data_IF_354977991129
#
_entry.id   IF_354977991129
#
_cell.length_a   1.000
_cell.length_b   1.000
_cell.length_c   1.000
_cell.angle_alpha   90.00
_cell.angle_beta   90.00
_cell.angle_gamma   90.00
#
_symmetry.space_group_name_H-M   'P 1'
#
loop_
_entity.id
_entity.type
_entity.pdbx_description
1 polymer ?
#
# COMPACT_ATOMS: atom_id res chain seq x y z
N UNK A 1 -1.29 -14.04 -6.00
CA UNK A 1 -1.92 -13.17 -6.90
C UNK A 1 -1.70 -11.95 -8.16
N UNK A 2 -1.98 -10.71 -8.40
CA UNK A 2 -1.36 -10.56 -9.75
C UNK A 2 -1.46 -8.62 -9.37
N UNK A 3 -0.80 -7.94 -9.86
CA UNK A 3 -1.25 -6.66 -10.21
C UNK A 3 -2.89 -5.88 -10.79
N UNK A 4 -3.28 -7.08 -11.18
CA UNK A 4 -4.53 -7.00 -12.02
C UNK A 4 -5.79 -6.87 -10.69
N UNK A 5 -5.61 -8.02 -9.17
CA UNK A 5 -6.07 -7.79 -8.41
C UNK A 5 -6.06 -6.56 -7.25
N UNK A 6 -5.03 -6.11 -7.54
CA UNK A 6 -4.86 -4.82 -6.53
C UNK A 6 -5.59 -3.43 -7.38
N UNK A 7 -6.24 -3.42 -8.73
CA UNK A 7 -6.80 -2.53 -9.39
C UNK A 7 -8.86 -2.35 -9.06
N UNK A 8 -9.09 -4.07 -8.27
CA UNK A 8 -9.88 -4.22 -7.63
C UNK A 8 -10.20 -2.87 -6.15
N UNK A 9 -8.99 -2.43 -5.93
CA UNK A 9 -8.95 -1.47 -5.38
C UNK A 9 -8.94 -0.09 -5.80
N UNK A 10 -10.14 0.87 -5.48
CA UNK A 10 -10.18 2.68 -5.95
C UNK A 10 -8.97 2.77 -5.61
N UNK A 11 -8.33 2.90 -3.87
CA UNK A 11 -7.20 3.56 -3.85
C UNK A 11 -6.03 2.84 -4.69
N UNK A 12 -6.14 1.37 -4.47
CA UNK A 12 -4.50 1.00 -5.36
C UNK A 12 -4.87 1.67 -7.01
N UNK A 13 -5.61 1.40 -7.14
CA UNK A 13 -5.96 1.63 -8.96
C UNK A 13 -5.16 2.96 -9.00
N UNK A 14 -6.21 3.69 -8.43
CA UNK A 14 -5.62 5.33 -8.20
C UNK A 14 -3.61 5.54 -8.05
N UNK A 15 -3.43 4.79 -7.02
CA UNK A 15 -1.65 4.49 -7.20
C UNK A 15 -0.80 4.35 -8.26
N UNK A 16 -1.66 2.98 -8.65
CA UNK A 16 -1.46 2.40 -9.95
C UNK A 16 -1.01 3.42 -11.43
N UNK A 17 -1.87 3.83 -11.44
CA UNK A 17 -2.37 4.83 -12.85
C UNK A 17 -1.18 6.15 -12.46
N UNK A 18 -1.10 6.70 -11.04
CA UNK A 18 -0.18 7.88 -11.06
C UNK A 18 1.33 7.24 -11.53
N UNK A 19 1.45 6.19 -10.87
CA UNK A 19 3.25 5.73 -11.13
C UNK A 19 3.31 5.23 -12.27
N UNK A 20 2.19 4.95 -13.20
CA UNK A 20 2.63 4.80 -14.68
C UNK A 20 2.22 5.66 -15.46
N UNK A 21 2.68 6.81 -15.07
CA UNK A 21 2.19 8.00 -15.66
C UNK A 21 3.33 9.00 -14.86
N UNK A 22 4.27 8.21 -14.20
CA UNK A 22 5.67 8.90 -13.70
C UNK A 22 5.23 9.70 -12.31
N UNK A 23 3.90 10.01 -11.86
CA UNK A 23 3.48 11.00 -11.00
C UNK A 23 4.80 10.78 -9.59
N UNK A 24 5.07 11.45 -8.90
CA UNK A 24 5.19 11.26 -7.07
C UNK A 24 4.22 11.04 -6.28
N UNK A 25 3.88 9.67 -5.72
CA UNK A 25 2.63 9.53 -4.46
C UNK A 25 2.93 9.67 -3.73
N UNK A 26 4.15 10.62 -3.22
CA UNK A 26 4.71 10.62 -1.97
C UNK A 26 5.58 9.51 -0.78
N UNK A 27 5.99 10.07 -0.20
CA UNK A 27 6.66 9.14 0.95
C UNK A 27 5.27 8.06 1.37
N UNK A 28 4.51 8.40 2.05
CA UNK A 28 3.63 7.76 2.60
C UNK A 28 2.97 6.66 1.31
N UNK A 29 2.35 7.49 0.56
CA UNK A 29 1.85 6.89 -0.87
C UNK A 29 2.59 5.46 -1.17
N UNK A 30 3.67 5.72 -1.40
CA UNK A 30 4.82 4.42 -1.37
C UNK A 30 5.18 3.34 -0.27
N UNK A 31 4.84 4.25 1.10
CA UNK A 31 4.33 3.45 1.61
C UNK A 31 3.47 2.41 2.12
N UNK A 32 2.14 2.76 2.03
CA UNK A 32 1.42 2.50 2.02
C UNK A 32 0.99 1.49 0.65
N UNK A 33 1.63 1.68 -0.25
CA UNK A 33 1.67 1.17 -1.68
C UNK A 33 2.21 -0.20 -0.98
N UNK A 34 3.69 0.03 -0.74
CA UNK A 34 4.67 -1.31 -0.52
C UNK A 34 3.77 -2.09 0.58
N UNK A 35 3.06 -1.92 1.53
CA UNK A 35 2.56 -2.68 2.44
C UNK A 35 0.94 -3.41 2.25
N UNK A 36 0.58 -2.48 0.98
CA UNK A 36 -0.51 -3.49 0.33
C UNK A 36 -0.18 -4.62 -0.04
N UNK A 37 0.61 -3.92 -1.83
CA UNK A 37 1.20 -4.69 -2.76
C UNK A 37 1.81 -5.82 -2.61
N UNK A 38 3.05 -5.64 -1.34
CA UNK A 38 3.32 -6.94 -1.17
C UNK A 38 2.76 -8.42 -1.29
N UNK A 39 1.63 -8.25 -1.09
CA UNK A 39 0.64 -9.76 -0.91
C UNK A 39 0.38 -10.06 -2.27
N UNK A 40 0.34 -9.01 -3.20
CA UNK A 40 -0.32 -9.39 -4.36
C UNK A 40 0.79 -10.31 -5.48
N UNK A 41 2.18 -9.37 -5.41
CA UNK A 41 3.33 -9.36 -6.28
C UNK A 41 4.38 -9.94 -5.51
N UNK A 42 5.59 -9.93 -6.08
CA UNK A 42 6.56 -10.05 -5.67
C UNK A 42 7.59 -9.07 -5.58
N UNK A 43 8.46 -9.18 -4.31
CA UNK A 43 9.25 -8.15 -4.01
C UNK A 43 10.12 -7.66 -5.26
N UNK A 44 10.27 -8.49 -6.42
CA UNK A 44 11.17 -7.49 -7.63
C UNK A 44 10.28 -6.71 -8.32
N UNK A 45 8.70 -7.58 -8.75
CA UNK A 45 7.76 -6.20 -9.38
C UNK A 45 7.06 -5.62 -8.65
N UNK A 46 7.12 -5.55 -7.34
CA UNK A 46 6.70 -4.00 -6.73
C UNK A 46 8.09 -3.63 -6.07
N UNK A 47 8.99 -3.87 -6.44
CA UNK A 47 10.30 -2.79 -6.48
C UNK A 47 10.38 -2.11 -7.99
N UNK A 48 9.77 -3.15 -9.08
CA UNK A 48 9.70 -1.98 -10.25
C UNK A 48 8.77 -1.66 -10.46
N UNK A 49 7.83 -1.55 -9.51
CA UNK A 49 6.35 -0.68 -9.77
C UNK A 49 6.56 0.25 -8.99
N UNK A 50 7.02 0.58 -7.91
CA UNK A 50 7.93 1.64 -6.87
C UNK A 50 8.95 2.42 -7.59
N UNK A 51 9.46 1.71 -8.69
CA UNK A 51 10.73 2.48 -9.28
C UNK A 51 10.05 3.56 -10.19
N UNK A 52 8.71 3.57 -10.57
CA UNK A 52 7.96 4.15 -11.42
C UNK A 52 7.93 5.70 -10.86
N UNK A 53 7.67 6.26 -9.49
CA UNK A 53 7.51 7.40 -8.68
C UNK A 53 8.85 8.24 -9.46
N UNK A 54 8.13 9.32 -9.76
CA UNK A 54 9.36 10.48 -10.08
C UNK A 54 10.44 10.14 -9.28
N UNK A 55 10.02 10.49 -7.64
CA UNK A 55 11.31 10.77 -6.64
C UNK A 55 11.75 9.77 -6.03
N UNK A 56 11.90 7.99 -6.59
CA UNK A 56 12.36 7.21 -5.82
C UNK A 56 12.64 6.44 -7.37
N UNK A 57 14.57 5.88 -6.92
CA UNK A 57 14.75 4.92 -7.65
C UNK A 57 14.29 3.55 -7.61
N UNK A 58 15.25 2.73 -8.69
CA UNK A 58 15.32 1.12 -8.03
C UNK A 58 15.77 0.87 -6.74
N UNK A 59 16.67 1.45 -6.57
CA UNK A 59 17.62 0.88 -4.57
C UNK A 59 16.98 1.45 -3.97
N UNK A 60 16.25 2.30 -4.25
CA UNK A 60 15.71 3.07 -2.94
C UNK A 60 14.02 2.27 -2.86
N UNK A 61 13.46 1.71 -3.90
CA UNK A 61 12.14 1.14 -4.01
C UNK A 61 12.51 -0.47 -3.38
N UNK A 62 13.66 -0.67 -4.19
CA UNK A 62 13.56 -2.42 -3.21
C UNK A 62 13.95 -2.33 -1.82
N UNK A 63 14.52 -1.14 -1.34
CA UNK A 63 14.94 -0.77 -0.04
C UNK A 63 13.67 -0.53 0.89
N UNK A 64 13.10 0.24 0.67
CA UNK A 64 11.61 -0.08 0.93
C UNK A 64 11.13 -1.58 1.05
N UNK A 65 10.48 -1.95 0.06
CA UNK A 65 10.02 -2.99 0.27
C UNK A 65 10.73 -4.32 1.24
N UNK A 66 12.42 -4.38 1.28
CA UNK A 66 12.77 -5.53 1.94
C UNK A 66 12.59 -4.33 3.84
N UNK A 67 12.47 -3.00 3.41
CA UNK A 67 11.92 -2.39 5.09
C UNK A 67 10.64 -3.10 5.67
N UNK A 68 9.83 -3.38 4.82
CA UNK A 68 8.26 -3.35 4.62
C UNK A 68 8.18 -4.75 4.91
N UNK A 69 8.86 -5.64 4.28
CA UNK A 69 9.16 -6.80 4.53
C UNK A 69 9.60 -7.55 5.87
N UNK A 70 10.81 -6.98 6.38
CA UNK A 70 12.03 -7.28 7.35
C UNK A 70 10.66 -6.70 8.92
N UNK A 71 10.17 -6.00 8.67
CA UNK A 71 9.09 -5.62 9.46
C UNK A 71 8.06 -5.93 9.68
N UNK A 72 7.61 -6.77 9.05
CA UNK A 72 6.46 -7.21 9.03
C UNK A 72 5.09 -6.10 9.10
N UNK A 73 5.14 -5.52 8.07
CA UNK A 73 3.90 -4.45 8.57
C UNK A 73 2.64 -4.95 7.85
N UNK A 74 1.65 -4.92 8.64
CA UNK A 74 0.56 -5.04 8.14
C UNK A 74 -0.21 -3.88 7.43
N UNK A 75 -1.38 -3.76 5.99
CA UNK A 75 -1.41 -3.05 5.53
C UNK A 75 -2.55 -2.58 6.11
N UNK A 76 -2.55 -0.84 5.94
CA UNK A 76 -2.72 0.20 6.88
C UNK A 76 -4.64 0.25 7.29
N UNK A 77 -4.81 0.46 8.13
CA UNK A 77 -6.18 1.13 7.94
C UNK A 77 -6.94 2.39 7.44
N UNK A 78 -7.98 2.83 6.79
CA UNK A 78 -8.33 4.27 6.63
C UNK A 78 -8.11 5.29 7.54
N UNK A 79 -8.21 5.25 8.70
CA UNK A 79 -8.08 6.12 9.37
C UNK A 79 -6.61 6.47 9.64
N UNK A 80 -5.60 5.60 9.14
CA UNK A 80 -3.93 6.20 9.19
C UNK A 80 -3.68 6.56 8.03
N UNK A 81 -4.51 5.51 6.70
CA UNK A 81 -4.06 6.31 5.40
C UNK A 81 -4.68 8.09 5.36
N UNK A 82 -6.00 7.69 5.65
CA UNK A 82 -6.24 9.58 5.39
C UNK A 82 -5.53 10.51 6.77
N UNK A 83 -4.91 10.10 7.85
CA UNK A 83 -4.05 10.93 8.86
C UNK A 83 -2.52 11.22 7.78
N UNK A 84 -1.88 10.04 6.77
CA UNK A 84 -0.49 9.93 6.07
C UNK A 84 -0.73 10.58 5.18
N UNK A 85 -2.31 10.77 4.38
CA UNK A 85 -2.65 11.81 3.41
C UNK A 85 -2.05 13.45 3.58
N UNK A 86 -2.95 13.82 4.76
CA UNK A 86 -2.54 15.39 4.79
C UNK A 86 -1.27 15.49 5.27
N UNK A 87 -0.51 14.65 5.40
CA UNK A 87 1.45 15.11 5.28
C UNK A 87 2.01 15.24 4.13
N UNK A 88 1.04 15.08 3.16
CA UNK A 88 1.69 15.15 1.41
C UNK A 88 0.75 15.59 0.83
N UNK A 89 1.37 15.95 -0.68
CA UNK A 89 0.42 16.46 -1.65
C UNK A 89 -0.55 15.57 -2.47
N UNK A 90 -0.20 14.28 -2.13
CA UNK A 90 -0.72 13.28 -3.12
C UNK A 90 -1.82 12.53 -2.45
N UNK A 91 -2.97 12.25 -3.15
CA UNK A 91 -4.10 12.25 -2.91
C UNK A 91 -4.06 10.73 -2.51
N UNK A 92 -3.69 10.00 -1.98
CA UNK A 92 -3.59 8.45 -1.71
C UNK A 92 -4.77 7.95 -1.87
N UNK A 93 -6.30 8.62 -0.76
CA UNK A 93 -7.22 7.99 -0.75
C UNK A 93 -8.35 9.11 -1.96
N UNK A 94 -9.04 8.90 -2.99
CA UNK A 94 -9.39 9.67 -3.98
C UNK A 94 -10.81 10.34 -3.57
N UNK A 95 -11.24 9.36 -2.57
CA UNK A 95 -12.45 9.66 -1.91
C UNK A 95 -12.83 9.72 -0.81
N UNK A 96 -11.77 10.91 0.06
CA UNK A 96 -11.83 10.92 1.61
C UNK A 96 -13.05 11.03 2.39
N UNK A 97 -14.24 11.33 1.68
CA UNK A 97 -15.48 12.18 2.24
C UNK A 97 -16.12 10.43 2.17
N UNK A 98 -16.42 10.18 1.37
CA UNK A 98 -17.10 8.26 1.35
C UNK A 98 -16.58 7.64 2.67
N UNK A 99 -17.43 7.47 3.43
CA UNK A 99 -16.68 6.25 4.99
C UNK A 99 -16.37 4.97 4.08
N UNK A 100 -17.02 4.76 3.43
CA UNK A 100 -16.52 3.11 2.67
C UNK A 100 -15.18 3.04 1.98
N UNK A 101 -14.99 4.22 1.54
CA UNK A 101 -13.68 4.05 0.56
C UNK A 101 -12.20 3.68 1.10
N UNK A 102 -11.28 3.48 0.75
CA UNK A 102 -9.74 3.50 1.09
C UNK A 102 -9.50 2.80 2.41
N UNK A 103 -10.54 1.86 3.10
CA UNK A 103 -10.72 0.33 3.23
C UNK A 103 -10.21 -0.86 2.31
N UNK A 104 -8.77 -0.99 2.69
CA UNK A 104 -8.05 -2.18 1.75
C UNK A 104 -8.58 -3.59 2.27
N UNK A 105 -8.84 -3.82 3.54
CA UNK A 105 -9.52 -5.26 4.00
C UNK A 105 -11.23 -4.93 3.48
N UNK A 106 -11.88 -4.21 3.05
CA UNK A 106 -12.92 -4.33 2.24
C UNK A 106 -13.16 -4.49 1.08
N UNK A 107 -11.97 -3.38 0.19
CA UNK A 107 -11.52 -3.32 -0.82
C UNK A 107 -10.96 -4.53 -1.91
N UNK A 108 -9.96 -5.42 -1.06
CA UNK A 108 -9.20 -6.35 -1.55
C UNK A 108 -9.14 -7.58 -0.74
N UNK A 109 -9.34 -8.86 -1.36
CA UNK A 109 -8.88 -10.08 -0.65
C UNK A 109 -7.68 -10.37 -0.26
N UNK A 110 -7.19 -10.16 0.79
CA UNK A 110 -5.98 -10.90 1.41
C UNK A 110 -5.60 -12.21 1.76
N UNK A 111 -4.54 -12.98 2.03
CA UNK A 111 -4.50 -14.33 2.62
C UNK A 111 -4.77 -14.74 3.83
N UNK A 112 -5.10 -15.47 3.99
CA UNK A 112 -5.69 -15.71 5.71
C UNK A 112 -5.07 -15.59 6.35
N UNK A 113 -3.50 -15.54 5.95
CA UNK A 113 -2.28 -15.55 7.00
C UNK A 113 -2.45 -14.15 7.47
N UNK A 114 -2.36 -13.14 6.63
CA UNK A 114 -2.38 -11.82 7.44
C UNK A 114 -3.76 -11.38 7.96
N UNK A 115 -4.58 -12.53 8.26
CA UNK A 115 -5.39 -11.92 9.58
C UNK A 115 -5.45 -13.03 10.51
N UNK A 116 -4.81 -13.80 10.34
CA UNK A 116 -4.19 -14.72 11.70
C UNK A 116 -3.19 -13.99 12.34
N UNK A 117 -2.14 -13.32 11.77
CA UNK A 117 -0.98 -12.25 12.01
C UNK A 117 -1.26 -11.25 12.91
N UNK A 118 -2.81 -10.57 11.98
CA UNK A 118 -3.46 -9.15 13.12
C UNK A 118 -4.12 -9.65 14.21
N UNK A 119 -5.07 -10.71 14.33
CA UNK A 119 -5.32 -11.37 15.74
C UNK A 119 -4.52 -11.92 16.70
N UNK A 120 -3.09 -12.62 16.42
CA UNK A 120 -2.19 -12.93 17.22
C UNK A 120 -1.85 -11.77 18.15
N UNK A 121 -1.09 -10.50 17.15
CA UNK A 121 -1.14 -9.55 17.28
C UNK A 121 -1.77 -8.50 18.39
N UNK A 122 -2.75 -8.70 18.22
CA UNK A 122 -4.13 -8.06 19.68
C UNK A 122 -4.33 -8.88 20.33
N UNK A 123 -3.96 -9.89 20.72
CA UNK A 123 -4.38 -10.94 21.63
C UNK A 123 -3.17 -10.95 22.61
N UNK A 124 -1.91 -10.49 21.82
CA UNK A 124 -0.79 -10.36 22.68
C UNK A 124 -0.49 -8.91 23.35
N UNK A 125 -1.66 -8.05 23.05
CA UNK A 125 -1.36 -7.14 23.30
C UNK A 125 -2.38 -6.27 24.14
N UNK A 126 -3.31 -7.27 25.00
CA UNK A 126 -4.74 -7.24 25.39
C UNK A 126 -4.79 -7.94 26.93
#
# INVERSE_FOLDING_TARGET
MSVEDLKQSPMMNNMLEALEKGEDIGHYGRLTFAMVARYFVDNEELAQLLAKDRDTDENEAKALVQQVEEKGYNPPRREKILQWQKEQDFQICPDPDDPDACNVYNELTFPDELYQDIQEYREEKA
#
